data_IF_657959178755
#
_entry.id   IF_657959178755
#
_cell.length_a   1.000
_cell.length_b   1.000
_cell.length_c   1.000
_cell.angle_alpha   90.00
_cell.angle_beta   90.00
_cell.angle_gamma   90.00
#
_symmetry.space_group_name_H-M   'P 1'
#
loop_
_entity.id
_entity.type
_entity.pdbx_description
1 polymer ?
#
# COMPACT_ATOMS: atom_id res chain seq x y z
N UNK A 1 38.51 2.39 -1.47
CA UNK A 1 36.95 2.87 -1.38
C UNK A 1 35.85 2.09 -2.38
N UNK A 2 36.50 2.54 -3.57
CA UNK A 2 36.07 1.97 -4.65
C UNK A 2 35.87 0.00 -4.15
N UNK A 3 36.20 -0.94 -3.99
CA UNK A 3 36.30 -1.95 -3.53
C UNK A 3 34.89 -2.69 -2.54
N UNK A 4 34.87 -1.62 -1.50
CA UNK A 4 34.10 -1.55 -0.87
C UNK A 4 32.87 -1.22 -1.28
N UNK A 5 32.48 -0.24 -1.99
CA UNK A 5 31.55 0.03 -2.70
C UNK A 5 31.01 -1.38 -3.51
N UNK A 6 31.64 -1.89 -4.18
CA UNK A 6 31.21 -3.18 -5.44
C UNK A 6 31.21 -4.27 -4.36
N UNK A 7 31.70 -5.04 -3.47
CA UNK A 7 32.03 -5.69 -2.98
C UNK A 7 30.91 -6.26 -1.40
N UNK A 8 30.79 -4.84 -0.59
CA UNK A 8 30.00 -5.13 0.35
C UNK A 8 28.27 -4.54 0.24
N UNK A 9 28.70 -2.74 -0.16
CA UNK A 9 27.31 -1.83 -0.43
C UNK A 9 26.86 -2.48 -1.58
N UNK A 10 27.02 -2.93 -2.43
CA UNK A 10 26.35 -3.28 -3.75
C UNK A 10 25.28 -4.65 -3.75
N UNK A 11 26.03 -5.71 -3.22
CA UNK A 11 25.39 -6.74 -3.01
C UNK A 11 24.09 -6.68 -2.07
N UNK A 12 24.89 -5.58 -0.67
CA UNK A 12 24.08 -5.68 0.15
C UNK A 12 22.49 -4.64 -0.39
N UNK A 13 22.71 -3.78 -0.71
CA UNK A 13 21.88 -2.57 -1.73
C UNK A 13 20.73 -3.56 -2.82
N UNK A 14 21.22 -4.44 -3.72
CA UNK A 14 20.53 -5.41 -4.90
C UNK A 14 19.69 -6.90 -3.94
N UNK A 15 20.40 -7.20 -2.75
CA UNK A 15 19.66 -7.71 -2.05
C UNK A 15 17.90 -7.56 -1.35
N UNK A 16 18.41 -6.32 -0.82
CA UNK A 16 17.21 -5.23 -0.78
C UNK A 16 16.43 -5.43 -1.81
N UNK A 17 16.84 -4.17 -2.76
CA UNK A 17 16.27 -3.92 -3.89
C UNK A 17 15.21 -4.95 -4.62
N UNK A 18 15.88 -6.17 -4.56
CA UNK A 18 15.24 -7.70 -5.18
C UNK A 18 14.54 -8.01 -3.81
N UNK A 19 14.12 -7.71 -3.02
CA UNK A 19 13.29 -8.29 -2.20
C UNK A 19 11.89 -8.17 -2.28
N UNK A 20 11.30 -9.40 -2.23
CA UNK A 20 10.05 -10.32 -2.88
C UNK A 20 8.79 -8.84 -2.58
N UNK A 21 8.98 -8.67 -1.12
CA UNK A 21 7.93 -7.75 -0.31
C UNK A 21 8.06 -6.18 -0.99
N UNK A 22 9.01 -5.72 -1.34
CA UNK A 22 9.44 -4.85 -1.45
C UNK A 22 9.19 -4.50 -2.99
N UNK A 23 9.77 -5.04 -4.04
CA UNK A 23 9.19 -5.01 -5.32
C UNK A 23 7.43 -5.24 -5.13
N UNK A 24 6.68 -5.81 -4.16
CA UNK A 24 5.60 -5.89 -4.46
C UNK A 24 5.07 -4.36 -4.14
N UNK A 25 5.21 -4.12 -2.97
CA UNK A 25 5.51 -2.57 -1.96
C UNK A 25 5.35 -1.64 -3.43
N UNK A 26 6.31 -1.30 -3.80
CA UNK A 26 6.91 -0.89 -4.73
C UNK A 26 6.03 -0.94 -6.19
N UNK A 27 5.37 -1.69 -6.82
CA UNK A 27 4.67 -1.95 -7.66
C UNK A 27 3.14 -1.95 -7.46
N UNK A 28 2.98 -2.26 -6.52
CA UNK A 28 1.76 -2.07 -5.88
C UNK A 28 1.23 -0.37 -5.33
N UNK A 29 1.96 0.17 -5.31
CA UNK A 29 2.04 1.66 -5.00
C UNK A 29 1.79 2.52 -6.12
N UNK A 30 2.96 1.94 -7.09
CA UNK A 30 2.93 2.50 -8.90
C UNK A 30 1.42 2.03 -9.22
N UNK A 31 0.60 1.34 -8.50
CA UNK A 31 -0.68 1.56 -9.16
C UNK A 31 -1.49 2.31 -8.60
N UNK A 32 -1.23 3.15 -7.66
CA UNK A 32 -1.71 4.72 -7.18
C UNK A 32 -1.84 5.83 -7.99
N UNK A 33 -0.54 5.80 -8.88
CA UNK A 33 -0.04 7.14 -9.43
C UNK A 33 -1.08 7.47 -10.88
N UNK A 34 -2.07 6.45 -11.25
CA UNK A 34 -2.69 7.23 -12.36
C UNK A 34 -3.92 7.73 -12.03
N UNK A 35 -4.18 7.19 -10.15
CA UNK A 35 -5.22 8.13 -10.20
C UNK A 35 -4.89 9.59 -9.27
N UNK A 36 -3.36 9.29 -9.10
CA UNK A 36 -2.90 10.36 -7.81
C UNK A 36 -3.02 11.57 -9.12
N UNK A 37 -2.80 11.18 -10.76
CA UNK A 37 -1.95 12.15 -11.75
C UNK A 37 -3.76 12.90 -12.09
N UNK A 38 -4.76 11.80 -12.36
CA UNK A 38 -5.61 12.04 -12.79
C UNK A 38 -6.84 13.09 -11.27
N UNK A 39 -6.20 12.84 -9.73
CA UNK A 39 -7.04 13.64 -9.16
C UNK A 39 -6.48 14.99 -9.14
N UNK A 40 -4.75 15.00 -9.57
CA UNK A 40 -4.53 16.27 -9.45
C UNK A 40 -5.04 17.61 -10.19
N UNK A 41 -5.58 17.02 -11.43
CA UNK A 41 -5.87 18.18 -12.53
C UNK A 41 -6.99 18.54 -11.73
N UNK A 42 -7.86 17.75 -10.94
CA UNK A 42 -9.31 18.41 -10.40
C UNK A 42 -8.64 20.07 -9.40
N UNK A 43 -7.54 19.41 -8.08
CA UNK A 43 -6.93 19.88 -7.20
C UNK A 43 -6.10 21.63 -8.41
N UNK A 44 -5.48 20.92 -9.48
CA UNK A 44 -5.07 22.15 -9.61
C UNK A 44 -5.67 23.15 -10.75
N UNK A 45 -7.05 22.55 -11.21
CA UNK A 45 -8.40 23.31 -11.50
C UNK A 45 -8.50 24.51 -10.31
N UNK A 46 -8.54 23.94 -9.03
CA UNK A 46 -9.63 24.42 -7.95
C UNK A 46 -8.45 25.48 -7.46
N UNK A 47 -6.95 25.41 -7.35
CA UNK A 47 -6.09 26.69 -6.78
C UNK A 47 -4.92 26.86 -8.38
N UNK A 48 -5.85 27.35 -9.53
CA UNK A 48 -4.75 28.36 -10.43
C UNK A 48 -4.84 29.99 -10.31
N UNK A 49 -2.90 29.94 -10.02
CA UNK A 49 -3.05 31.08 -9.15
C UNK A 49 -3.35 32.58 -10.43
N UNK A 50 -4.31 32.41 -11.14
CA UNK A 50 -5.45 33.33 -11.72
C UNK A 50 -6.18 34.51 -10.78
N UNK A 51 -5.78 35.88 -10.87
CA UNK A 51 -6.41 36.91 -10.19
C UNK A 51 -7.86 36.52 -10.66
N UNK A 52 -8.71 36.68 -9.72
CA UNK A 52 -10.43 36.18 -9.69
C UNK A 52 -10.67 34.78 -9.77
N UNK A 53 -9.59 34.13 -10.12
CA UNK A 53 -10.57 32.98 -9.82
C UNK A 53 -10.71 32.44 -9.25
N UNK A 54 -10.25 32.28 -7.85
CA UNK A 54 -10.55 31.86 -6.62
C UNK A 54 -12.23 32.06 -6.00
N UNK A 55 -12.71 33.26 -6.57
CA UNK A 55 -13.94 34.04 -6.66
C UNK A 55 -14.76 33.38 -7.01
N UNK A 56 -14.57 32.92 -8.53
CA UNK A 56 -15.13 31.88 -9.42
C UNK A 56 -15.29 30.77 -9.21
N UNK A 57 -14.32 30.25 -8.31
CA UNK A 57 -14.61 28.85 -9.00
C UNK A 57 -15.04 28.08 -7.27
N UNK A 58 -14.52 29.29 -6.49
CA UNK A 58 -14.76 28.75 -5.15
C UNK A 58 -16.62 28.37 -5.08
N UNK A 59 -17.28 29.08 -5.92
CA UNK A 59 -18.49 28.58 -5.91
C UNK A 59 -18.61 26.60 -5.97
N UNK A 60 -17.59 25.98 -6.64
CA UNK A 60 -17.66 24.73 -7.47
C UNK A 60 -16.36 24.26 -6.59
N UNK A 61 -15.87 24.51 -5.30
CA UNK A 61 -15.14 23.97 -4.56
C UNK A 61 -15.36 22.61 -4.38
N UNK A 62 -16.01 22.50 -3.59
CA UNK A 62 -17.06 21.23 -3.33
C UNK A 62 -17.22 20.40 -4.34
N UNK A 63 -17.80 20.67 -5.08
CA UNK A 63 -17.81 19.78 -6.63
C UNK A 63 -16.36 18.93 -6.94
N UNK A 64 -15.34 19.83 -6.66
CA UNK A 64 -14.33 19.59 -7.49
C UNK A 64 -13.19 18.82 -6.19
N UNK A 65 -13.85 19.25 -5.02
CA UNK A 65 -13.03 17.97 -4.30
C UNK A 65 -13.63 16.34 -3.92
N UNK A 66 -14.83 16.49 -4.72
CA UNK A 66 -15.46 14.76 -4.87
C UNK A 66 -14.20 14.15 -5.80
N UNK A 67 -13.73 14.71 -6.86
CA UNK A 67 -12.86 13.50 -7.84
C UNK A 67 -11.68 13.38 -6.60
N UNK A 68 -11.13 14.50 -6.07
CA UNK A 68 -9.78 14.66 -5.18
C UNK A 68 -10.00 13.51 -3.89
N UNK A 69 -11.13 13.39 -3.65
CA UNK A 69 -11.60 12.64 -2.52
C UNK A 69 -11.40 11.05 -3.05
N UNK A 70 -12.35 10.89 -4.16
CA UNK A 70 -12.31 9.90 -5.34
C UNK A 70 -10.73 8.92 -5.30
N UNK A 71 -9.93 9.74 -5.16
CA UNK A 71 -8.25 9.44 -6.14
C UNK A 71 -7.51 8.91 -4.71
N UNK A 72 -7.18 10.53 -3.99
CA UNK A 72 -6.26 10.95 -3.00
C UNK A 72 -6.60 10.14 -2.09
N UNK A 73 -8.14 10.12 -1.48
CA UNK A 73 -8.50 9.43 -0.28
C UNK A 73 -8.94 8.01 -0.45
N UNK A 74 -8.43 7.60 -1.81
CA UNK A 74 -8.58 6.41 -1.84
C UNK A 74 -7.14 5.48 -1.99
N UNK A 75 -6.18 6.13 -1.73
CA UNK A 75 -4.92 5.69 -2.28
C UNK A 75 -4.44 4.58 -1.28
N UNK A 76 -4.49 4.09 0.09
CA UNK A 76 -4.31 3.49 1.00
C UNK A 76 -5.05 1.81 0.45
N UNK A 77 -6.28 2.08 -0.07
CA UNK A 77 -7.32 0.75 -0.52
C UNK A 77 -6.67 0.54 -2.06
N UNK A 78 -6.36 1.24 -2.81
CA UNK A 78 -5.56 1.06 -4.47
C UNK A 78 -4.19 0.38 -3.86
N UNK A 79 -3.56 1.08 -3.41
CA UNK A 79 -2.21 0.27 -2.91
C UNK A 79 -2.43 -1.03 -1.81
N UNK A 80 -3.36 -1.58 -1.49
CA UNK A 80 -3.86 -2.57 -0.93
C UNK A 80 -4.18 -3.74 -2.44
N UNK A 81 -4.66 -3.09 -2.88
CA UNK A 81 -5.32 -4.20 -3.94
C UNK A 81 -3.68 -4.50 -4.92
N UNK A 82 -2.92 -3.25 -5.44
CA UNK A 82 -2.14 -3.56 -6.07
C UNK A 82 -0.93 -4.38 -5.47
N UNK A 83 -0.54 -4.34 -4.20
CA UNK A 83 0.45 -4.81 -2.94
C UNK A 83 0.45 -6.10 -3.28
N UNK A 84 -0.93 -6.71 -2.69
CA UNK A 84 -1.78 -8.00 -2.40
C UNK A 84 -1.37 -8.80 -3.99
N UNK A 85 -2.24 -8.22 -4.93
CA UNK A 85 -2.00 -8.90 -6.45
C UNK A 85 -0.58 -8.93 -6.84
N UNK A 86 0.26 -8.34 -7.00
CA UNK A 86 1.66 -8.48 -7.36
C UNK A 86 2.27 -9.44 -6.50
N UNK A 87 2.30 -9.41 -4.97
CA UNK A 87 2.58 -10.45 -3.87
C UNK A 87 2.33 -11.88 -4.32
N UNK A 88 0.85 -11.91 -4.85
CA UNK A 88 0.06 -13.45 -5.21
C UNK A 88 0.73 -13.60 -6.32
N UNK A 89 0.95 -12.85 -7.87
CA UNK A 89 1.31 -13.10 -8.62
C UNK A 89 2.86 -14.11 -8.73
N UNK A 90 3.38 -13.25 -7.61
CA UNK A 90 5.07 -13.29 -7.42
C UNK A 90 5.19 -14.55 -6.90
N UNK A 91 3.80 -15.47 -5.72
CA UNK A 91 4.20 -16.44 -5.57
C UNK A 91 3.29 -17.95 -6.46
N UNK A 92 2.90 -17.57 -7.33
CA UNK A 92 2.07 -17.91 -8.50
C UNK A 92 0.25 -18.53 -7.63
N UNK A 93 0.02 -17.39 -7.09
CA UNK A 93 -1.66 -17.61 -6.40
C UNK A 93 -2.30 -16.90 -7.45
N UNK A 94 -3.51 -16.83 -7.05
CA UNK A 94 -4.50 -16.11 -7.68
C UNK A 94 -4.55 -14.75 -7.42
N UNK A 95 -3.78 -13.39 -8.03
CA UNK A 95 -3.74 -12.24 -7.55
C UNK A 95 -5.66 -11.40 -7.42
N UNK A 96 -6.43 -11.68 -8.32
CA UNK A 96 -7.38 -11.30 -8.01
C UNK A 96 -8.50 -11.34 -6.70
N UNK A 97 -8.74 -12.92 -6.34
CA UNK A 97 -8.66 -13.49 -4.87
C UNK A 97 -8.08 -13.12 -3.94
N UNK A 98 -6.48 -12.66 -4.04
CA UNK A 98 -5.42 -12.63 -2.59
C UNK A 98 -6.30 -10.71 -2.69
N UNK A 99 -6.51 -9.99 -3.77
CA UNK A 99 -6.94 -8.25 -3.73
C UNK A 99 -8.09 -8.01 -2.96
N UNK A 100 -9.16 -9.28 -4.06
CA UNK A 100 -10.91 -8.80 -2.72
C UNK A 100 -10.42 -9.44 -1.49
N UNK A 101 -9.76 -10.35 -1.14
CA UNK A 101 -9.46 -10.83 0.39
C UNK A 101 -8.65 -9.37 1.04
N UNK A 102 -8.05 -9.22 0.84
CA UNK A 102 -6.94 -7.99 1.14
C UNK A 102 -8.38 -6.22 1.42
N UNK A 103 -8.75 -6.56 0.33
CA UNK A 103 -9.48 -5.15 0.62
C UNK A 103 -10.24 -5.31 1.61
N UNK A 104 -11.40 -6.58 1.80
CA UNK A 104 -12.21 -6.87 2.61
C UNK A 104 -11.52 -6.71 4.24
N UNK A 105 -10.07 -7.72 3.86
CA UNK A 105 -9.67 -6.84 5.50
C UNK A 105 -9.32 -5.95 5.96
N UNK A 106 -9.03 -5.10 4.90
CA UNK A 106 -8.28 -3.68 5.16
C UNK A 106 -9.32 -2.77 5.17
N UNK A 107 -10.51 -2.70 5.13
CA UNK A 107 -12.38 -2.39 5.35
C UNK A 107 -12.33 -2.43 6.60
N UNK A 108 -12.15 -3.78 6.95
CA UNK A 108 -11.88 -4.02 8.37
C UNK A 108 -11.63 -3.84 9.09
N UNK A 109 -10.21 -3.48 8.62
CA UNK A 109 -9.06 -2.80 9.61
C UNK A 109 -9.56 -1.36 9.95
N UNK A 110 -10.31 -0.62 9.06
CA UNK A 110 -10.42 0.47 9.19
C UNK A 110 -11.95 1.24 10.43
N UNK A 111 -12.34 0.05 11.24
CA UNK A 111 -13.64 0.35 11.91
C UNK A 111 -13.26 1.55 12.77
N UNK A 112 -13.68 2.66 13.26
CA UNK A 112 -13.68 3.04 14.21
C UNK A 112 -14.22 2.42 15.57
N UNK A 113 -14.38 3.37 17.09
CA UNK A 113 -14.48 3.15 18.20
C UNK A 113 -16.35 2.94 17.73
N UNK A 114 -17.38 3.63 17.46
CA UNK A 114 -18.32 3.42 17.24
C UNK A 114 -19.13 2.37 16.35
N UNK A 115 -17.85 1.21 15.76
CA UNK A 115 -18.43 0.06 14.80
C UNK A 115 -18.35 0.42 13.96
N UNK A 116 -18.10 1.79 13.05
CA UNK A 116 -18.06 2.40 11.75
C UNK A 116 -17.03 2.28 10.81
N UNK A 117 -16.89 1.76 9.72
CA UNK A 117 -16.05 2.25 8.72
C UNK A 117 -15.37 3.62 8.59
N UNK A 118 -14.12 3.85 8.97
CA UNK A 118 -13.65 5.39 8.81
C UNK A 118 -13.10 4.91 7.41
N UNK A 119 -13.87 6.14 6.60
CA UNK A 119 -13.55 6.26 5.15
C UNK A 119 -11.65 7.48 5.17
N UNK A 120 -12.18 8.33 6.41
CA UNK A 120 -10.61 9.06 6.28
C UNK A 120 -8.97 8.52 5.82
N UNK A 121 -9.67 7.04 6.73
CA UNK A 121 -8.45 6.35 6.54
C UNK A 121 -7.94 5.23 5.12
N UNK A 122 -8.97 5.35 4.42
CA UNK A 122 -8.38 4.56 2.80
C UNK A 122 -7.57 5.46 2.50
N UNK A 123 -7.22 6.90 2.33
CA UNK A 123 -5.84 7.65 1.68
C UNK A 123 -4.80 6.93 2.21
N UNK A 124 -3.78 8.38 2.39
CA UNK A 124 -2.04 8.20 3.06
C UNK A 124 -2.32 7.31 4.14
N UNK A 125 -3.15 7.77 5.29
CA UNK A 125 -3.17 7.47 6.79
C UNK A 125 -3.32 5.98 6.93
N UNK A 126 -3.90 5.69 5.90
CA UNK A 126 -3.66 3.93 5.78
C UNK A 126 -2.86 3.15 5.39
N UNK A 127 -2.11 3.90 4.66
CA UNK A 127 -0.67 3.39 3.55
C UNK A 127 -0.59 1.98 4.33
N UNK A 128 0.02 3.06 5.27
CA UNK A 128 1.20 1.51 6.38
C UNK A 128 0.11 0.26 6.43
N UNK A 129 -1.05 0.25 7.19
CA UNK A 129 -1.95 -0.79 7.16
C UNK A 129 -2.27 -1.33 6.10
N UNK A 130 -2.50 -0.83 5.02
CA UNK A 130 -2.83 -0.97 3.86
C UNK A 130 -1.35 -2.19 3.10
N UNK A 131 -0.19 -1.92 3.28
CA UNK A 131 1.03 -2.69 2.84
C UNK A 131 1.21 -4.00 4.20
N UNK A 132 1.21 -3.39 5.27
CA UNK A 132 1.35 -4.94 5.96
C UNK A 132 -0.20 -5.84 6.13
N UNK A 133 -1.09 -5.87 5.81
CA UNK A 133 -2.39 -5.94 5.89
C UNK A 133 -2.71 -7.19 4.37
N UNK A 134 -2.03 -6.31 3.52
CA UNK A 134 -1.28 -7.00 2.24
C UNK A 134 -0.65 -8.03 1.69
N UNK A 135 0.42 -7.86 2.79
CA UNK A 135 1.58 -8.75 2.74
C UNK A 135 1.23 -10.21 4.03
N UNK A 136 -0.17 -9.47 5.09
CA UNK A 136 -0.37 -10.90 6.03
C UNK A 136 -1.07 -11.42 5.42
N UNK A 137 -1.97 -10.95 4.12
CA UNK A 137 -3.19 -11.91 3.63
C UNK A 137 -2.62 -12.57 2.50
N UNK A 138 -1.35 -12.25 1.79
CA UNK A 138 -1.15 -13.12 0.59
C UNK A 138 -0.60 -14.13 1.39
N UNK A 139 0.36 -14.10 2.66
CA UNK A 139 1.04 -15.00 3.61
C UNK A 139 0.08 -16.33 3.90
N UNK A 140 -0.65 -15.98 4.53
CA UNK A 140 -1.69 -16.44 4.80
C UNK A 140 -2.59 -17.83 4.17
N UNK A 141 -3.00 -17.32 2.72
CA UNK A 141 -3.25 -17.59 1.33
C UNK A 141 -2.55 -18.42 1.07
N UNK A 142 -1.22 -18.31 0.65
CA UNK A 142 -0.61 -19.25 0.45
C UNK A 142 -0.03 -20.17 1.30
N UNK A 143 -0.39 -19.86 2.71
CA UNK A 143 -0.34 -21.12 3.46
C UNK A 143 -1.29 -22.11 3.43
N UNK A 144 -2.46 -21.82 3.07
CA UNK A 144 -3.36 -22.54 2.75
C UNK A 144 -3.71 -22.96 1.72
N UNK A 145 -2.85 -22.47 0.84
CA UNK A 145 -2.97 -23.61 -0.73
C UNK A 145 -1.79 -24.39 -0.61
N UNK A 146 -0.68 -23.80 -0.15
CA UNK A 146 0.58 -25.00 -0.20
C UNK A 146 0.11 -26.26 0.70
N UNK A 147 -0.44 -25.97 1.86
CA UNK A 147 -0.73 -26.97 2.47
C UNK A 147 -2.07 -27.67 2.59
N UNK A 148 -2.83 -27.16 1.20
CA UNK A 148 -4.50 -28.01 0.48
C UNK A 148 -5.08 -28.03 1.28
N UNK A 149 -5.41 -26.61 2.41
CA UNK A 149 -6.28 -26.76 3.52
C UNK A 149 -7.92 -25.73 2.53
N UNK A 150 -7.98 -26.41 1.54
CA UNK A 150 -8.83 -25.69 1.04
C UNK A 150 -9.87 -26.40 0.34
N UNK A 151 -11.32 -26.03 0.22
CA UNK A 151 -12.70 -27.16 -0.38
C UNK A 151 -12.47 -27.52 -1.54
N UNK A 152 -12.33 -28.86 -2.05
CA UNK A 152 -12.05 -29.38 -3.53
C UNK A 152 -13.51 -29.80 -3.86
N UNK A 153 -14.26 -29.25 -4.91
CA UNK A 153 -15.01 -29.46 -5.64
C UNK A 153 -14.75 -30.61 -6.53
N UNK A 154 -16.04 -31.33 -7.24
CA UNK A 154 -15.85 -32.68 -8.29
C UNK A 154 -15.42 -32.05 -9.34
N UNK A 155 -15.13 -32.74 -10.30
CA UNK A 155 -14.76 -32.55 -11.77
C UNK A 155 -16.09 -32.01 -12.09
N UNK A 156 -16.07 -30.87 -13.37
CA UNK A 156 -16.88 -30.22 -14.01
C UNK A 156 -17.28 -29.18 -13.55
N UNK A 157 -16.97 -28.54 -12.84
CA UNK A 157 -17.04 -27.16 -11.84
C UNK A 157 -16.59 -25.95 -12.69
N UNK A 158 -17.00 -25.11 -13.08
CA UNK A 158 -16.31 -23.98 -13.92
C UNK A 158 -15.13 -23.40 -13.27
N UNK A 159 -14.03 -22.80 -13.26
CA UNK A 159 -12.68 -22.86 -12.78
C UNK A 159 -13.12 -21.72 -12.23
N UNK A 160 -13.78 -20.33 -12.39
CA UNK A 160 -14.32 -19.69 -11.16
C UNK A 160 -14.68 -19.77 -9.87
N UNK A 161 -15.72 -20.95 -10.37
CA UNK A 161 -16.50 -21.43 -8.64
C UNK A 161 -15.15 -22.44 -7.87
N UNK A 162 -14.78 -23.10 -8.54
CA UNK A 162 -13.51 -23.63 -8.15
C UNK A 162 -12.96 -22.44 -7.18
N UNK A 163 -11.95 -21.69 -7.79
CA UNK A 163 -11.42 -20.78 -7.43
C UNK A 163 -12.12 -19.80 -6.02
N UNK A 164 -13.41 -19.80 -6.01
CA UNK A 164 -14.20 -19.14 -5.17
C UNK A 164 -14.09 -19.92 -3.69
N UNK A 165 -14.41 -21.00 -3.78
CA UNK A 165 -14.23 -21.83 -2.81
C UNK A 165 -12.82 -22.49 -2.47
N UNK A 166 -12.00 -22.66 -2.96
CA UNK A 166 -10.45 -22.52 -2.80
C UNK A 166 -9.86 -21.13 -1.73
N UNK A 167 -10.98 -19.87 -2.20
CA UNK A 167 -9.87 -18.93 -1.23
C UNK A 167 -10.94 -18.58 0.07
N UNK A 168 -12.35 -19.45 0.59
CA UNK A 168 -13.15 -19.20 0.86
C UNK A 168 -12.77 -19.74 2.44
N UNK A 169 -11.42 -20.65 3.21
CA UNK A 169 -11.03 -20.93 3.99
C UNK A 169 -10.22 -20.26 4.28
N UNK A 170 -9.24 -19.42 3.84
CA UNK A 170 -7.67 -18.35 3.78
C UNK A 170 -8.74 -17.03 4.34
N UNK A 171 -9.50 -16.82 3.41
CA UNK A 171 -10.88 -15.78 3.50
C UNK A 171 -11.26 -15.48 5.30
N UNK A 172 -11.78 -16.46 5.22
CA UNK A 172 -12.44 -16.90 6.79
C UNK A 172 -11.36 -16.22 8.15
N UNK A 173 -10.20 -17.18 7.68
CA UNK A 173 -9.28 -17.03 8.46
C UNK A 173 -8.87 -15.12 8.42
N UNK A 174 -8.61 -14.74 7.44
CA UNK A 174 -7.48 -13.21 7.71
C UNK A 174 -8.84 -12.52 8.07
N UNK A 175 -10.12 -12.81 7.66
CA UNK A 175 -11.41 -11.88 8.24
C UNK A 175 -11.48 -12.33 9.72
N UNK A 176 -11.67 -13.07 10.38
CA UNK A 176 -11.81 -13.34 11.45
C UNK A 176 -10.38 -13.13 12.52
N UNK A 177 -8.78 -13.28 11.57
CA UNK A 177 -7.98 -12.33 12.68
C UNK A 177 -7.99 -10.66 12.58
N UNK A 178 -8.85 -10.38 11.36
CA UNK A 178 -8.75 -8.95 11.60
C UNK A 178 -9.55 -8.28 12.45
N UNK A 179 -11.03 -9.27 12.84
CA UNK A 179 -12.01 -8.69 13.75
C UNK A 179 -11.65 -9.14 14.71
N UNK A 180 -10.86 -10.22 15.42
CA UNK A 180 -9.71 -9.76 16.60
C UNK A 180 -9.45 -8.95 17.30
N UNK A 181 -8.24 -8.56 15.93
CA UNK A 181 -7.66 -7.47 16.83
C UNK A 181 -7.88 -6.74 16.51
N UNK A 182 -9.01 -5.77 15.74
CA UNK A 182 -9.41 -4.54 16.01
C UNK A 182 -10.79 -4.43 16.23
N UNK A 183 -12.00 -5.58 16.42
CA UNK A 183 -12.72 -5.16 17.45
C UNK A 183 -12.91 -5.79 18.50
N UNK A 184 -12.34 -7.08 18.82
CA UNK A 184 -12.42 -7.89 20.07
C UNK A 184 -10.81 -7.40 21.19
N UNK A 185 -9.91 -7.11 20.47
CA UNK A 185 -9.00 -5.90 21.24
C UNK A 185 -8.81 -5.10 20.98
N UNK A 186 -9.47 -4.00 20.40
CA UNK A 186 -9.89 -2.79 20.02
C UNK A 186 -8.58 -2.31 19.47
N UNK A 187 -7.78 -2.96 19.19
CA UNK A 187 -6.59 -2.59 18.72
C UNK A 187 -6.49 -1.73 17.17
N UNK A 188 -5.71 -0.83 17.15
CA UNK A 188 -6.07 0.28 15.93
C UNK A 188 -4.67 0.55 15.41
N UNK A 189 -3.98 -0.36 14.38
CA UNK A 189 -3.19 -0.84 13.69
C UNK A 189 -2.99 0.59 12.77
N UNK A 190 -4.11 1.48 12.67
CA UNK A 190 -3.39 2.99 11.80
C UNK A 190 -2.50 3.68 13.00
N UNK A 191 -3.20 3.92 13.70
CA UNK A 191 -2.60 4.31 15.24
C UNK A 191 -1.16 3.55 15.38
N UNK A 192 -1.13 2.47 15.66
CA UNK A 192 0.25 1.88 16.11
C UNK A 192 1.28 1.86 14.63
N UNK A 193 1.13 1.83 13.69
CA UNK A 193 1.94 2.41 12.70
C UNK A 193 2.41 3.51 12.45
N UNK A 194 1.37 4.45 13.05
CA UNK A 194 1.72 6.22 12.80
C UNK A 194 2.80 6.55 13.97
N UNK A 195 2.15 5.68 15.23
CA UNK A 195 3.40 5.82 16.18
C UNK A 195 4.56 5.23 16.08
N UNK A 196 4.94 4.00 15.65
CA UNK A 196 6.02 3.65 15.30
C UNK A 196 6.95 4.54 14.31
N UNK A 197 5.98 5.41 13.11
CA UNK A 197 6.58 5.69 12.26
C UNK A 197 7.35 6.98 12.26
N UNK A 198 6.03 7.78 12.99
CA UNK A 198 6.61 9.41 13.43
C UNK A 198 7.93 9.29 13.87
N UNK A 199 8.93 8.97 14.76
CA UNK A 199 10.05 9.80 14.22
C UNK A 199 10.66 9.08 13.02
N UNK A 200 10.63 8.08 12.49
CA UNK A 200 11.11 8.39 10.50
C UNK A 200 10.29 9.58 10.17
N UNK A 201 9.43 9.88 10.07
CA UNK A 201 8.55 10.66 9.07
C UNK A 201 8.99 12.26 9.71
N UNK A 202 9.62 12.33 11.18
CA UNK A 202 9.99 13.61 11.34
C UNK A 202 11.34 14.12 11.34
N UNK A 203 12.04 12.81 11.36
CA UNK A 203 13.24 12.87 10.62
C UNK A 203 13.66 13.28 9.47
N UNK A 204 13.03 12.48 8.51
CA UNK A 204 12.96 13.24 7.43
C UNK A 204 12.68 14.13 6.64
N UNK A 205 11.36 14.99 7.57
CA UNK A 205 11.33 15.85 7.61
C UNK A 205 12.55 17.90 7.80
N UNK A 206 13.69 16.65 8.81
CA UNK A 206 14.47 17.45 8.96
C UNK A 206 15.72 18.10 7.69
N UNK A 207 16.25 18.77 7.96
CA UNK A 207 17.33 18.73 6.19
C UNK A 207 18.31 17.74 6.86
N UNK A 208 18.98 17.39 8.11
CA UNK A 208 19.85 16.44 8.14
C UNK A 208 19.30 14.91 7.70
N UNK A 209 18.22 14.77 7.52
CA UNK A 209 17.39 13.59 6.87
C UNK A 209 17.07 13.81 5.84
N UNK A 210 16.84 14.57 5.11
CA UNK A 210 16.65 14.78 3.64
C UNK A 210 17.71 14.64 3.14
N UNK A 211 18.93 15.26 3.57
CA UNK A 211 20.51 14.97 3.00
C UNK A 211 20.91 13.92 2.85
N UNK A 212 20.63 12.96 3.85
CA UNK A 212 20.75 12.01 4.05
C UNK A 212 20.05 10.90 3.33
N UNK A 213 19.21 10.98 2.62
CA UNK A 213 18.26 10.54 1.82
C UNK A 213 18.59 10.63 0.31
N UNK A 214 18.82 12.08 0.13
CA UNK A 214 19.63 12.11 -1.20
C UNK A 214 20.49 11.52 -1.29
N UNK A 215 21.95 12.04 -0.21
CA UNK A 215 22.90 11.32 -0.25
C UNK A 215 22.75 9.57 -0.73
N UNK A 216 21.81 9.10 -0.33
CA UNK A 216 22.11 7.92 -0.34
C UNK A 216 21.21 7.43 -1.65
N UNK A 217 20.28 7.94 -2.17
CA UNK A 217 19.61 8.01 -3.81
C UNK A 217 20.84 7.74 -4.81
N UNK A 218 21.36 9.31 -4.38
CA UNK A 218 22.93 9.59 -4.98
C UNK A 218 24.13 8.63 -5.31
N UNK A 219 24.11 8.02 -3.65
CA UNK A 219 25.38 7.14 -4.05
C UNK A 219 25.23 5.61 -4.46
N UNK A 220 23.56 5.04 -4.73
CA UNK A 220 23.03 4.19 -5.77
C UNK A 220 22.94 4.09 -6.96
N UNK A 221 22.99 5.59 -7.52
CA UNK A 221 23.20 5.66 -8.43
C UNK A 221 24.67 5.78 -9.45
N UNK A 222 25.23 6.51 -8.41
CA UNK A 222 26.99 6.03 -8.42
C UNK A 222 27.57 4.36 -9.05
N UNK A 223 26.29 3.54 -7.92
CA UNK A 223 26.75 2.27 -8.18
C UNK A 223 26.29 1.79 -9.15
N UNK A 224 25.10 2.39 -10.21
CA UNK A 224 24.46 1.88 -11.48
C UNK A 224 23.38 1.21 -10.76
N UNK A 225 22.69 1.37 -10.05
CA UNK A 225 21.66 0.63 -8.96
C UNK A 225 20.38 2.06 -9.07
N UNK A 226 19.02 1.90 -9.61
CA UNK A 226 18.12 2.90 -9.50
C UNK A 226 18.00 3.42 -8.21
N UNK A 227 18.66 4.54 -7.77
CA UNK A 227 18.31 4.92 -6.13
C UNK A 227 16.67 4.71 -5.63
N UNK A 228 16.30 5.21 -6.51
CA UNK A 228 14.70 5.92 -6.71
C UNK A 228 13.76 4.78 -6.53
N UNK A 229 14.20 3.50 -7.08
CA UNK A 229 13.45 2.32 -7.39
C UNK A 229 13.68 1.38 -6.09
N UNK A 230 14.89 1.62 -5.96
CA UNK A 230 15.24 0.99 -4.41
C UNK A 230 14.73 1.21 -3.21
N UNK A 231 14.57 2.42 -3.36
CA UNK A 231 14.10 2.80 -2.02
C UNK A 231 12.77 3.40 -1.94
N UNK A 232 11.70 3.41 -2.70
CA UNK A 232 10.63 3.48 -2.97
C UNK A 232 9.76 2.80 -1.94
N UNK A 233 10.06 1.45 -2.33
CA UNK A 233 9.09 0.47 -1.24
C UNK A 233 9.14 1.23 0.17
N UNK A 234 9.82 1.91 0.39
CA UNK A 234 9.87 2.86 2.08
C UNK A 234 9.87 3.97 1.87
N UNK A 235 10.23 4.72 1.45
CA UNK A 235 9.94 6.41 0.93
C UNK A 235 8.92 6.65 0.66
N UNK A 236 8.09 5.84 -0.62
CA UNK A 236 6.54 6.51 -0.97
C UNK A 236 5.79 6.75 -0.25
N UNK A 237 5.22 5.31 1.05
CA UNK A 237 4.03 5.40 2.18
C UNK A 237 4.55 6.22 2.84
N UNK A 238 5.70 7.06 3.35
CA UNK A 238 6.29 8.14 4.21
C UNK A 238 5.64 9.54 3.30
N UNK A 239 6.11 9.52 2.22
CA UNK A 239 6.08 11.18 1.52
C UNK A 239 4.09 10.93 0.68
N UNK A 240 3.79 10.12 0.76
CA UNK A 240 2.75 10.29 0.60
C UNK A 240 1.39 11.01 1.68
N UNK A 241 2.30 10.88 2.78
CA UNK A 241 1.24 10.83 4.14
C UNK A 241 1.42 12.18 4.39
N UNK A 242 2.13 13.40 3.70
CA UNK A 242 1.95 14.26 3.70
C UNK A 242 1.62 15.02 2.39
#
# INVERSE_FOLDING_TARGET
>A
MKRFLENQLVPIMMKIGNNVILVAVRNGIAFTLPFIIAGSVFLIVANLPIPGWSGWIGQYAELLSIPVQATFGAIGLIAAIGISYNLARHYALDGLSCACITVAVFLLSQIDEYHKINVDNFGASGLFSAIILSVITVYIVRFFIQRKLYITLPDGVPPAVLQSFVSLAPAFVCLALIWVVRVVLNFDINAFFTLILSPLVTGLDTLPGMLLLVGLISLLWCCGIHGTNVLSGITSPIFLKF
#
